data_IF_272524982851
#
_entry.id   IF_272524982851
#
_cell.length_a   1.000
_cell.length_b   1.000
_cell.length_c   1.000
_cell.angle_alpha   90.00
_cell.angle_beta   90.00
_cell.angle_gamma   90.00
#
_symmetry.space_group_name_H-M   'P 1'
#
loop_
_entity.id
_entity.type
_entity.pdbx_description
1 polymer ?
#
# COMPACT_ATOMS: atom_id res chain seq x y z
N UNK A 1 -62.63 -7.85 9.25
CA UNK A 1 -62.11 -8.29 10.61
C UNK A 1 -60.82 -7.39 10.16
N UNK A 2 -60.21 -6.52 10.84
CA UNK A 2 -59.39 -5.31 10.36
C UNK A 2 -58.05 -5.84 10.39
N UNK A 3 -57.03 -6.79 9.98
CA UNK A 3 -55.93 -7.01 10.16
C UNK A 3 -54.93 -6.05 10.60
N UNK A 4 -54.99 -4.46 10.40
CA UNK A 4 -54.05 -3.96 10.42
C UNK A 4 -52.92 -4.03 11.54
N UNK A 5 -53.61 -4.36 12.84
CA UNK A 5 -52.04 -4.55 13.78
C UNK A 5 -51.20 -5.30 13.48
N UNK A 6 -51.66 -6.52 12.69
CA UNK A 6 -50.73 -7.51 12.18
C UNK A 6 -49.76 -7.37 11.11
N UNK A 7 -50.58 -6.38 10.38
CA UNK A 7 -49.72 -5.58 9.61
C UNK A 7 -48.88 -4.77 9.81
N UNK A 8 -49.05 -3.94 10.73
CA UNK A 8 -47.90 -2.79 11.43
C UNK A 8 -47.06 -3.62 12.46
N UNK A 9 -46.98 -4.83 12.96
CA UNK A 9 -46.27 -5.39 14.01
C UNK A 9 -45.23 -6.32 12.79
N UNK A 10 -45.83 -6.09 11.59
CA UNK A 10 -44.85 -7.06 10.48
C UNK A 10 -44.07 -6.07 10.32
N UNK A 11 -44.44 -4.89 9.87
CA UNK A 11 -44.15 -3.93 9.15
C UNK A 11 -42.95 -3.08 10.09
N UNK A 12 -43.11 -2.86 11.89
CA UNK A 12 -42.32 -2.92 12.71
C UNK A 12 -40.80 -3.89 13.01
N UNK A 13 -41.41 -5.25 12.91
CA UNK A 13 -40.41 -6.43 12.82
C UNK A 13 -39.11 -6.81 11.69
N UNK A 14 -40.10 -6.24 10.23
CA UNK A 14 -39.11 -5.82 9.05
C UNK A 14 -37.57 -4.50 9.26
N UNK A 15 -38.56 -3.21 9.80
CA UNK A 15 -37.94 -2.66 9.71
C UNK A 15 -36.67 -2.36 10.70
N UNK A 16 -37.02 -3.13 12.30
CA UNK A 16 -35.67 -3.81 13.25
C UNK A 16 -34.92 -4.54 12.55
N UNK A 17 -35.25 -5.68 11.72
CA UNK A 17 -34.17 -6.36 10.87
C UNK A 17 -33.29 -5.36 9.94
N UNK A 18 -33.33 -4.21 9.34
CA UNK A 18 -32.76 -3.58 8.56
C UNK A 18 -31.81 -2.46 9.32
N UNK A 19 -32.18 -2.58 10.37
CA UNK A 19 -30.96 -1.71 11.28
C UNK A 19 -29.90 -3.12 11.81
N UNK A 20 -29.91 -4.16 12.22
CA UNK A 20 -28.70 -5.00 12.39
C UNK A 20 -28.16 -5.65 11.39
N UNK A 21 -28.47 -5.08 10.08
CA UNK A 21 -27.37 -5.13 8.79
C UNK A 21 -25.66 -5.21 9.57
N UNK A 22 -24.89 -5.80 10.04
CA UNK A 22 -23.62 -6.05 10.45
C UNK A 22 -22.90 -4.88 8.99
N UNK A 23 -22.14 -3.48 9.35
CA UNK A 23 -22.03 -3.08 8.59
C UNK A 23 -20.60 -4.02 7.78
N UNK A 24 -21.15 -3.94 6.38
CA UNK A 24 -20.43 -4.47 5.40
C UNK A 24 -19.25 -4.01 5.52
N UNK A 25 -18.36 -5.06 6.16
CA UNK A 25 -16.94 -4.50 6.24
C UNK A 25 -16.70 -5.17 4.72
N UNK A 26 -16.87 -4.38 3.79
CA UNK A 26 -15.99 -3.77 2.46
C UNK A 26 -14.43 -3.71 2.48
N UNK A 27 -13.71 -4.79 2.54
CA UNK A 27 -12.09 -4.83 2.89
C UNK A 27 -11.86 -3.24 2.51
N UNK A 28 -11.59 -2.81 3.76
CA UNK A 28 -10.75 -1.62 3.68
C UNK A 28 -9.39 -1.65 4.73
N UNK A 29 -9.02 -2.79 5.01
CA UNK A 29 -7.49 -2.81 6.24
C UNK A 29 -7.03 -2.20 5.26
N UNK A 30 -6.57 -0.30 5.87
CA UNK A 30 -5.69 0.18 5.13
C UNK A 30 -4.14 0.18 6.62
N UNK A 31 -5.20 0.76 7.94
CA UNK A 31 -3.89 0.19 8.73
C UNK A 31 -4.90 0.20 10.31
N UNK A 32 -4.20 -0.55 11.02
CA UNK A 32 -4.64 -0.45 12.10
C UNK A 32 -4.60 0.90 12.83
N UNK A 33 -5.37 1.39 14.42
CA UNK A 33 -5.38 2.30 15.04
C UNK A 33 -4.17 2.62 15.24
N UNK A 34 -3.06 1.48 15.97
CA UNK A 34 -1.80 1.66 16.52
C UNK A 34 -0.64 1.72 14.98
N UNK A 35 -0.94 1.40 14.14
CA UNK A 35 -0.18 1.42 12.74
C UNK A 35 -0.31 3.12 12.13
N UNK A 36 -1.64 3.63 12.47
CA UNK A 36 -1.75 4.80 12.41
C UNK A 36 -0.98 5.91 12.94
N UNK A 37 -1.08 5.57 14.75
CA UNK A 37 -0.52 6.60 15.70
C UNK A 37 0.85 6.45 15.62
N UNK A 38 1.25 4.68 15.42
CA UNK A 38 2.69 5.16 15.17
C UNK A 38 3.66 5.71 13.57
N UNK A 39 2.46 5.50 12.43
CA UNK A 39 2.68 6.50 11.16
C UNK A 39 2.96 7.85 10.91
N UNK A 40 1.90 8.20 11.97
CA UNK A 40 1.72 9.69 12.77
C UNK A 40 3.15 10.14 13.53
N UNK A 41 3.64 9.20 14.34
CA UNK A 41 5.10 9.41 15.06
C UNK A 41 6.04 9.01 14.25
N UNK A 42 6.35 8.59 13.19
CA UNK A 42 7.27 8.18 12.56
C UNK A 42 7.99 9.66 11.99
N UNK A 43 9.78 9.04 12.50
CA UNK A 43 10.41 10.41 12.08
C UNK A 43 11.97 9.70 11.58
N UNK A 44 11.88 8.45 12.05
CA UNK A 44 13.44 8.03 11.23
C UNK A 44 12.58 6.84 10.04
N UNK A 45 13.61 6.74 8.70
CA UNK A 45 13.36 6.15 7.89
C UNK A 45 14.36 5.54 7.16
N UNK A 46 14.37 3.74 7.40
CA UNK A 46 15.18 3.34 6.68
C UNK A 46 15.20 3.52 4.69
N UNK A 47 15.73 3.39 3.92
CA UNK A 47 15.79 3.39 2.85
C UNK A 47 16.67 2.02 2.29
N UNK A 48 15.83 1.82 1.51
CA UNK A 48 16.26 0.17 0.86
C UNK A 48 15.72 0.32 -0.72
N UNK A 49 16.54 -0.06 -1.51
CA UNK A 49 16.83 0.01 -2.54
C UNK A 49 17.35 -1.03 -3.57
N UNK A 50 16.84 -1.31 -4.57
CA UNK A 50 16.86 -2.55 -5.73
C UNK A 50 16.72 -2.15 -6.80
N UNK A 51 17.93 -2.41 -7.33
CA UNK A 51 17.79 -2.14 -9.17
C UNK A 51 18.31 -3.86 -9.56
N UNK A 52 17.46 -4.20 -11.01
CA UNK A 52 17.41 -5.23 -11.51
C UNK A 52 16.88 -5.11 -12.91
N UNK A 53 18.13 -5.57 -13.51
CA UNK A 53 18.36 -5.66 -15.22
C UNK A 53 17.65 -7.21 -15.57
N UNK A 54 17.43 -7.18 -16.70
CA UNK A 54 17.55 -8.86 -17.65
C UNK A 54 18.81 -9.26 -17.02
N UNK A 55 20.22 -8.85 -17.04
CA UNK A 55 21.40 -8.91 -16.48
C UNK A 55 21.56 -9.84 -15.50
N UNK A 56 20.53 -9.13 -14.35
CA UNK A 56 20.52 -9.20 -12.62
C UNK A 56 20.77 -8.25 -12.35
N UNK A 57 20.85 -8.17 -11.07
CA UNK A 57 21.15 -6.48 -10.45
C UNK A 57 22.06 -5.81 -10.60
N UNK A 58 21.44 -4.74 -10.15
CA UNK A 58 22.73 -3.37 -10.40
C UNK A 58 22.83 -2.41 -9.54
N UNK A 59 24.01 -1.30 -9.85
CA UNK A 59 24.08 -1.07 -8.51
C UNK A 59 22.80 0.29 -8.32
N UNK A 60 22.83 0.02 -7.26
CA UNK A 60 21.12 0.73 -6.83
C UNK A 60 21.19 2.15 -5.69
N UNK A 61 22.62 2.15 -5.19
CA UNK A 61 23.48 3.77 -4.87
C UNK A 61 22.76 4.36 -5.06
N UNK A 62 23.15 5.46 -6.85
CA UNK A 62 22.36 6.49 -6.96
C UNK A 62 20.92 6.58 -6.73
N UNK A 63 20.18 5.88 -6.53
CA UNK A 63 19.14 5.36 -6.06
C UNK A 63 18.67 5.60 -4.88
N UNK A 64 18.97 5.16 -3.57
CA UNK A 64 19.27 5.28 -2.14
C UNK A 64 19.57 7.03 -1.78
N UNK A 65 20.59 7.29 -2.98
CA UNK A 65 21.36 8.66 -2.41
C UNK A 65 20.24 9.17 -2.43
N UNK A 66 19.54 9.21 -3.97
CA UNK A 66 18.41 10.32 -4.54
C UNK A 66 16.79 10.47 -3.15
N UNK A 67 16.51 8.80 -2.99
CA UNK A 67 15.56 8.69 -2.31
C UNK A 67 15.85 9.49 -1.01
N UNK A 68 16.86 9.06 -0.10
CA UNK A 68 17.32 9.39 1.02
C UNK A 68 17.48 11.22 1.05
N UNK A 69 18.10 11.44 0.57
CA UNK A 69 17.75 13.31 -0.22
C UNK A 69 16.32 13.97 0.27
N UNK A 70 15.45 13.06 -0.92
CA UNK A 70 14.15 13.91 -0.85
C UNK A 70 13.17 13.09 0.78
N UNK A 71 13.74 12.51 1.52
CA UNK A 71 13.08 12.69 2.34
C UNK A 71 13.47 13.05 3.68
N UNK A 72 14.95 13.13 3.57
CA UNK A 72 16.04 14.39 4.08
C UNK A 72 14.67 15.88 3.86
N UNK A 73 14.39 16.42 2.68
CA UNK A 73 14.29 17.22 2.31
C UNK A 73 12.70 17.51 3.07
N UNK A 74 12.01 16.31 3.37
CA UNK A 74 10.81 16.66 3.80
C UNK A 74 10.53 16.39 5.61
N UNK A 75 11.90 16.47 5.61
CA UNK A 75 11.88 16.22 7.17
C UNK A 75 12.03 15.16 8.21
N UNK A 76 12.18 14.20 7.38
CA UNK A 76 12.71 12.57 8.06
C UNK A 76 14.13 12.61 8.49
N UNK A 77 14.28 11.84 9.29
CA UNK A 77 16.07 11.20 9.45
C UNK A 77 16.29 9.93 9.00
N UNK A 78 17.06 9.89 8.01
CA UNK A 78 17.38 9.11 7.13
C UNK A 78 18.50 7.75 7.16
N UNK A 79 18.27 6.35 7.61
CA UNK A 79 19.39 5.62 7.85
C UNK A 79 19.46 4.89 6.89
N UNK A 80 21.20 4.48 6.11
CA UNK A 80 20.72 3.53 4.74
C UNK A 80 21.48 2.02 5.50
N UNK A 81 21.35 1.79 7.03
CA UNK A 81 21.61 0.43 7.86
C UNK A 81 20.69 0.09 8.00
N UNK A 82 19.52 -1.16 7.72
CA UNK A 82 19.13 -2.03 8.22
C UNK A 82 19.37 -2.03 9.83
N UNK A 83 20.41 -2.29 10.50
CA UNK A 83 20.71 -2.68 12.01
C UNK A 83 20.06 -1.36 12.99
N UNK A 84 20.23 -0.13 11.80
CA UNK A 84 20.02 0.68 12.99
C UNK A 84 18.63 0.66 13.20
N UNK A 85 17.85 1.18 14.38
CA UNK A 85 16.05 1.30 14.69
C UNK A 85 15.84 2.48 13.09
N UNK A 86 14.28 2.41 13.21
CA UNK A 86 13.70 2.89 11.82
C UNK A 86 12.57 2.74 12.06
N UNK A 87 11.90 3.74 11.86
CA UNK A 87 10.21 3.42 12.42
C UNK A 87 9.42 3.20 10.81
N UNK A 88 10.12 3.58 9.66
CA UNK A 88 9.08 3.10 8.17
C UNK A 88 10.80 2.61 7.75
N UNK A 89 10.53 1.49 7.24
CA UNK A 89 10.97 0.94 6.00
C UNK A 89 10.54 1.51 4.45
N UNK A 90 10.92 2.15 3.68
CA UNK A 90 11.28 2.80 2.05
C UNK A 90 11.67 2.13 0.86
N UNK A 91 10.95 1.41 0.62
CA UNK A 91 11.59 0.77 -0.52
C UNK A 91 11.56 1.11 -2.04
N UNK A 92 12.49 1.71 -2.62
CA UNK A 92 12.62 1.56 -3.78
C UNK A 92 13.22 0.30 -4.85
N UNK A 93 12.09 0.10 -5.83
CA UNK A 93 12.72 -0.99 -6.48
C UNK A 93 11.89 -1.30 -8.00
N UNK A 94 13.55 -0.68 -8.53
CA UNK A 94 13.57 -0.72 -10.18
C UNK A 94 13.96 -2.04 -10.94
N UNK A 95 12.89 -2.28 -11.94
CA UNK A 95 13.19 -3.20 -12.56
C UNK A 95 12.88 -2.47 -14.24
N UNK A 96 13.84 -3.68 -15.21
CA UNK A 96 13.58 -3.27 -16.17
C UNK A 96 12.60 -4.05 -17.22
N UNK A 97 12.18 -5.09 -16.79
CA UNK A 97 11.13 -6.07 -16.60
C UNK A 97 10.54 -5.72 -15.34
N UNK A 98 9.20 -5.91 -15.08
CA UNK A 98 8.92 -5.94 -14.05
C UNK A 98 8.74 -7.47 -13.91
N UNK A 99 9.22 -8.44 -12.82
CA UNK A 99 8.49 -9.28 -12.26
C UNK A 99 7.44 -9.83 -11.77
N UNK A 100 6.65 -10.64 -12.00
CA UNK A 100 5.95 -10.82 -10.98
C UNK A 100 5.58 -10.72 -9.98
N UNK A 101 4.89 -10.67 -8.98
CA UNK A 101 4.61 -10.62 -7.60
C UNK A 101 3.52 -11.38 -6.75
N UNK A 102 2.85 -12.20 -7.91
CA UNK A 102 1.64 -12.60 -7.22
C UNK A 102 0.68 -12.09 -7.41
N UNK A 103 -0.84 -12.78 -7.55
CA UNK A 103 -2.15 -12.35 -8.27
C UNK A 103 -2.21 -10.80 -7.63
N UNK A 104 -2.49 -10.25 -8.30
CA UNK A 104 -3.35 -8.84 -8.87
C UNK A 104 -4.79 -9.20 -7.42
N UNK A 105 -5.05 -8.92 -6.76
CA UNK A 105 -6.26 -8.76 -5.61
C UNK A 105 -7.38 -7.81 -6.56
N UNK A 106 -8.28 -8.66 -6.93
CA UNK A 106 -9.62 -8.22 -7.47
C UNK A 106 -10.13 -7.08 -6.97
N UNK A 107 -10.60 -6.13 -7.73
CA UNK A 107 -11.19 -4.99 -7.17
C UNK A 107 -10.81 -3.67 -7.41
N UNK A 108 -10.91 -2.64 -7.46
CA UNK A 108 -11.05 -0.99 -7.10
C UNK A 108 -9.66 -0.86 -7.73
N UNK A 109 -8.50 0.15 -7.29
CA UNK A 109 -7.85 0.65 -7.47
C UNK A 109 -6.60 -0.04 -8.66
N UNK A 110 -6.82 -1.61 -7.95
CA UNK A 110 -6.17 -2.76 -8.80
C UNK A 110 -6.70 -3.11 -10.23
N UNK A 111 -7.69 -2.70 -10.68
CA UNK A 111 -8.28 -3.02 -11.88
C UNK A 111 -8.43 -1.58 -13.01
N UNK A 112 -7.47 -0.39 -12.71
CA UNK A 112 -7.84 0.91 -13.28
C UNK A 112 -6.46 0.55 -14.32
N UNK A 113 -6.68 1.13 -15.44
CA UNK A 113 -6.15 0.77 -16.58
C UNK A 113 -4.45 1.48 -16.67
N UNK A 114 -4.31 2.18 -15.43
CA UNK A 114 -2.89 2.69 -14.94
C UNK A 114 -2.48 2.06 -13.60
N UNK A 115 -2.92 0.80 -13.35
CA UNK A 115 -2.33 0.03 -12.30
C UNK A 115 -1.60 -0.72 -12.27
N UNK A 116 -0.75 0.03 -11.05
CA UNK A 116 0.74 -0.60 -11.19
C UNK A 116 0.98 -2.56 -11.24
N UNK A 117 -0.34 -2.79 -10.78
CA UNK A 117 -0.49 -4.33 -11.03
C UNK A 117 -0.04 -4.96 -11.67
N UNK A 118 -0.61 -4.38 -13.44
CA UNK A 118 -0.14 -5.49 -14.43
C UNK A 118 0.68 -5.65 -15.16
N UNK A 119 1.04 -6.93 -15.44
CA UNK A 119 2.69 -7.63 -15.75
C UNK A 119 3.19 -6.92 -17.09
N UNK A 120 3.14 -5.91 -17.79
CA UNK A 120 3.66 -5.93 -18.97
C UNK A 120 3.88 -4.42 -19.42
N UNK A 121 4.60 -3.31 -18.35
CA UNK A 121 4.52 -2.20 -18.64
C UNK A 121 6.21 -1.89 -19.10
N UNK A 122 6.92 -2.85 -19.54
CA UNK A 122 8.49 -2.10 -19.32
C UNK A 122 9.39 -1.79 -18.10
N UNK A 123 10.49 -0.68 -18.13
CA UNK A 123 11.17 -0.39 -17.05
C UNK A 123 10.24 0.74 -16.21
N UNK A 124 10.19 0.57 -14.67
CA UNK A 124 9.64 1.02 -13.66
C UNK A 124 10.57 0.61 -12.18
N UNK A 125 9.93 1.73 -11.95
CA UNK A 125 10.21 1.77 -9.93
C UNK A 125 8.82 1.66 -9.55
N UNK A 126 8.99 0.73 -8.61
CA UNK A 126 7.78 0.77 -7.50
C UNK A 126 8.52 0.94 -6.02
N UNK A 127 7.92 2.51 -5.78
CA UNK A 127 7.89 2.70 -4.62
C UNK A 127 6.92 2.10 -3.47
N UNK A 128 7.34 1.79 -2.33
CA UNK A 128 6.35 0.93 -1.17
C UNK A 128 6.97 1.43 0.36
N UNK A 129 6.19 1.33 1.26
CA UNK A 129 6.63 1.14 2.74
C UNK A 129 6.50 0.52 3.37
N UNK A 130 6.60 -0.41 4.30
CA UNK A 130 6.67 -1.34 5.61
C UNK A 130 6.68 -0.60 6.77
N UNK A 131 5.58 -1.13 7.47
CA UNK A 131 6.05 -0.59 9.06
C UNK A 131 6.07 -2.27 10.21
N UNK A 132 6.72 -2.34 10.69
CA UNK A 132 7.38 -3.61 11.63
C UNK A 132 7.52 -4.67 10.47
N UNK A 133 8.39 -4.18 9.02
CA UNK A 133 7.91 -5.40 7.81
C UNK A 133 6.46 -5.95 7.48
N UNK A 134 5.77 -5.34 7.44
CA UNK A 134 4.27 -5.20 6.69
C UNK A 134 4.07 -4.40 5.73
N UNK A 135 4.08 -4.68 4.72
CA UNK A 135 3.12 -4.16 3.47
C UNK A 135 1.76 -3.32 4.08
N UNK A 136 1.85 -1.93 3.71
CA UNK A 136 0.40 -1.78 4.06
C UNK A 136 -0.68 -1.43 3.11
N UNK A 137 0.00 -1.99 1.51
CA UNK A 137 -0.93 -1.77 0.35
C UNK A 137 -0.98 -0.41 -0.29
N UNK A 138 0.14 0.65 0.29
CA UNK A 138 0.24 1.54 -0.40
C UNK A 138 1.32 1.42 -1.40
N UNK A 139 1.67 1.82 -2.62
CA UNK A 139 2.69 1.63 -3.52
C UNK A 139 2.13 2.66 -4.86
N UNK A 140 3.48 3.18 -5.45
CA UNK A 140 3.48 4.59 -6.55
C UNK A 140 4.87 3.48 -7.69
N UNK A 141 4.21 3.55 -8.78
CA UNK A 141 5.08 2.88 -9.51
C UNK A 141 5.23 4.42 -10.50
N UNK A 142 6.79 4.69 -10.70
CA UNK A 142 7.49 5.74 -11.67
C UNK A 142 7.74 5.01 -12.78
N UNK A 143 7.41 5.18 -14.14
CA UNK A 143 8.07 4.92 -15.48
C UNK A 143 9.32 5.58 -15.72
N UNK A 144 10.61 5.04 -15.88
CA UNK A 144 11.49 5.52 -16.54
C UNK A 144 12.35 4.80 -17.70
N UNK A 145 12.98 4.97 -18.40
CA UNK A 145 14.19 4.66 -19.12
C UNK A 145 15.10 4.20 -18.09
N UNK A 146 15.17 2.73 -18.50
CA UNK A 146 16.52 2.08 -18.03
C UNK A 146 17.64 2.52 -18.78
N UNK A 147 18.65 2.68 -18.03
CA UNK A 147 19.91 2.93 -19.08
C UNK A 147 21.11 2.43 -17.90
#
# INVERSE_FOLDING_TARGET
MKNWPVVLIICAIFSVSLIIVPQSSARRTHLTPEQKQQLQKAQTVFVNTLALTEKGRTNSEPLQALASQRLTEVGFSVTADRKQAHDVEFKVKCEERKTWTGTTAEGGDAELLDAPARLWKGPACLLTYLVDGKNLGWYKEVRTSFQ
#
